data_IF_173086310344
#
_entry.id   IF_173086310344
#
_cell.length_a   1.000
_cell.length_b   1.000
_cell.length_c   1.000
_cell.angle_alpha   90.00
_cell.angle_beta   90.00
_cell.angle_gamma   90.00
#
_symmetry.space_group_name_H-M   'P 1'
#
loop_
_entity.id
_entity.type
_entity.pdbx_description
1 polymer ?
#
# COMPACT_ATOMS: atom_id res chain seq x y z
N UNK A 1 9.24 17.97 -5.06
CA UNK A 1 9.62 18.46 -3.80
C UNK A 1 9.80 17.24 -3.33
N UNK A 2 11.48 17.05 -2.86
CA UNK A 2 11.60 15.71 -2.04
C UNK A 2 11.57 15.65 -0.96
N UNK A 3 10.66 15.07 -0.08
CA UNK A 3 10.35 14.92 0.99
C UNK A 3 12.04 14.94 1.73
N UNK A 4 12.84 16.30 3.05
CA UNK A 4 14.00 15.94 3.59
C UNK A 4 14.08 14.98 4.17
N UNK A 5 13.03 13.91 4.42
CA UNK A 5 13.12 12.70 5.26
C UNK A 5 13.13 11.73 4.18
N UNK A 6 12.90 11.91 3.05
CA UNK A 6 13.12 10.68 1.92
C UNK A 6 14.38 10.28 2.10
N UNK A 7 15.13 9.35 1.80
CA UNK A 7 16.54 8.83 1.92
C UNK A 7 16.87 9.66 0.46
N UNK A 8 18.44 9.76 0.21
CA UNK A 8 18.83 10.31 -1.01
C UNK A 8 18.04 9.09 -2.16
N UNK A 9 17.27 9.82 -3.29
CA UNK A 9 17.14 8.82 -4.07
C UNK A 9 18.17 8.21 -5.05
N UNK A 10 19.09 8.79 -5.10
CA UNK A 10 20.14 8.43 -6.04
C UNK A 10 21.39 7.24 -4.96
N UNK A 11 21.66 7.30 -4.25
CA UNK A 11 22.67 6.92 -3.22
C UNK A 11 22.25 6.05 -2.06
N UNK A 12 20.77 6.14 -1.41
CA UNK A 12 20.39 5.54 -0.44
C UNK A 12 19.98 3.54 -0.93
N UNK A 13 20.18 2.91 -0.03
CA UNK A 13 19.75 1.66 -0.45
C UNK A 13 18.46 1.53 0.04
N UNK A 14 17.75 1.73 0.48
CA UNK A 14 16.73 1.76 1.29
C UNK A 14 15.20 2.90 0.25
N UNK A 15 15.44 2.49 -0.87
CA UNK A 15 14.71 3.27 -1.09
C UNK A 15 13.38 2.74 -2.19
N UNK A 16 12.05 3.20 -1.88
CA UNK A 16 11.33 2.71 -2.31
C UNK A 16 10.67 3.33 -3.87
N UNK A 17 9.76 2.71 -4.39
CA UNK A 17 9.53 3.06 -5.96
C UNK A 17 8.51 5.03 -5.77
N UNK A 18 8.10 4.97 -4.88
CA UNK A 18 7.65 6.41 -4.59
C UNK A 18 8.84 7.26 -4.46
N UNK A 19 10.05 6.97 -3.64
CA UNK A 19 11.14 7.86 -3.92
C UNK A 19 11.86 8.15 -4.78
N UNK A 20 11.87 7.18 -5.46
CA UNK A 20 13.24 7.01 -6.48
C UNK A 20 12.98 7.92 -7.89
N UNK A 21 14.27 8.11 -8.02
CA UNK A 21 14.67 9.33 -8.88
C UNK A 21 14.97 8.31 -10.71
N UNK A 22 14.86 9.38 -11.57
CA UNK A 22 15.57 9.14 -12.55
C UNK A 22 15.32 7.34 -13.63
N UNK A 23 16.92 7.23 -13.91
CA UNK A 23 16.77 5.08 -14.03
C UNK A 23 16.30 4.25 -13.48
N UNK A 24 17.14 5.00 -12.27
CA UNK A 24 16.68 3.90 -10.94
C UNK A 24 14.99 3.53 -10.77
N UNK A 25 14.16 5.20 -10.45
CA UNK A 25 12.65 4.67 -10.92
C UNK A 25 12.36 3.84 -11.53
N UNK A 26 12.53 4.45 -13.06
CA UNK A 26 12.11 3.13 -14.46
C UNK A 26 12.25 1.62 -14.13
N UNK A 27 13.47 1.48 -13.47
CA UNK A 27 14.05 0.36 -13.38
C UNK A 27 12.83 -0.49 -11.95
N UNK A 28 12.78 0.05 -11.13
CA UNK A 28 11.55 -0.38 -9.52
C UNK A 28 10.43 -0.18 -10.20
N UNK A 29 9.78 0.59 -11.20
CA UNK A 29 8.81 0.87 -11.98
C UNK A 29 8.06 -0.54 -12.72
N UNK A 30 9.03 -0.48 -13.60
CA UNK A 30 9.04 -1.66 -14.50
C UNK A 30 8.59 -3.11 -13.96
N UNK A 31 9.84 -3.51 -12.73
CA UNK A 31 9.63 -4.63 -12.47
C UNK A 31 8.43 -4.31 -11.18
N UNK A 32 8.00 -3.42 -10.68
CA UNK A 32 6.45 -3.41 -10.13
C UNK A 32 5.77 -3.43 -10.67
N UNK A 33 5.65 -3.11 -11.87
CA UNK A 33 4.00 -2.98 -12.57
C UNK A 33 3.54 -3.98 -13.16
N UNK A 34 5.40 -5.23 -13.26
CA UNK A 34 4.63 -6.81 -13.80
C UNK A 34 4.61 -7.52 -12.78
N UNK A 35 4.42 -6.86 -11.14
CA UNK A 35 3.67 -7.94 -10.54
C UNK A 35 2.26 -7.54 -10.55
N UNK A 36 1.59 -6.30 -10.77
CA UNK A 36 0.53 -5.71 -10.77
C UNK A 36 -0.20 -6.08 -11.87
N UNK A 37 -0.01 -6.99 -12.79
CA UNK A 37 -0.62 -6.99 -14.13
C UNK A 37 -2.09 -8.08 -14.10
N UNK A 38 -3.34 -7.71 -14.96
CA UNK A 38 -4.02 -8.02 -14.84
C UNK A 38 -4.37 -9.73 -14.81
N UNK A 39 -3.33 -10.52 -15.26
CA UNK A 39 -3.02 -11.61 -14.90
C UNK A 39 -2.81 -11.98 -13.28
N UNK A 40 -1.95 -11.24 -12.89
CA UNK A 40 -1.64 -11.76 -11.45
C UNK A 40 -3.06 -11.08 -10.46
N UNK A 41 -3.51 -9.47 -10.59
CA UNK A 41 -4.85 -9.42 -9.84
C UNK A 41 -6.22 -9.99 -10.01
N UNK A 42 -6.17 -11.11 -11.61
CA UNK A 42 -7.45 -11.84 -11.67
C UNK A 42 -6.84 -13.40 -9.95
N UNK A 43 -5.50 -13.42 -10.02
CA UNK A 43 -4.97 -14.69 -8.82
C UNK A 43 -5.28 -13.73 -7.61
N UNK A 44 -5.01 -12.39 -7.18
CA UNK A 44 -5.40 -12.44 -6.25
C UNK A 44 -7.03 -12.30 -6.13
N UNK A 45 -8.08 -12.07 -7.02
CA UNK A 45 -9.36 -11.94 -6.85
C UNK A 45 -9.71 -13.09 -5.61
N UNK A 46 -9.44 -14.69 -5.67
CA UNK A 46 -9.97 -15.30 -5.25
C UNK A 46 -9.84 -15.06 -3.34
N UNK A 47 -8.68 -14.51 -3.00
CA UNK A 47 -8.05 -14.30 -1.89
C UNK A 47 -8.59 -12.89 -1.14
N UNK A 48 -9.20 -11.94 -1.75
CA UNK A 48 -9.64 -10.95 -1.54
C UNK A 48 -11.53 -11.55 -1.12
N UNK A 49 -11.93 -12.27 -1.74
CA UNK A 49 -13.28 -12.51 -1.84
C UNK A 49 -13.20 -13.57 -0.59
N UNK A 50 -12.22 -14.53 -0.33
CA UNK A 50 -12.05 -15.20 1.06
C UNK A 50 -12.49 -14.30 2.20
N UNK A 51 -11.62 -13.13 1.65
CA UNK A 51 -11.67 -12.23 3.41
C UNK A 51 -12.74 -11.07 3.56
N UNK A 52 -13.45 -10.65 1.75
CA UNK A 52 -14.83 -10.56 2.35
C UNK A 52 -15.90 -11.51 2.82
N UNK A 53 -16.09 -12.75 2.60
CA UNK A 53 -16.83 -13.54 3.00
C UNK A 53 -16.31 -13.87 5.08
N UNK A 54 -15.09 -13.67 5.27
CA UNK A 54 -14.91 -13.73 6.66
C UNK A 54 -15.34 -12.25 7.46
N UNK A 55 -15.31 -11.33 6.87
CA UNK A 55 -15.75 -9.75 7.01
C UNK A 55 -17.10 -10.13 7.33
N UNK A 56 -18.12 -10.02 6.30
CA UNK A 56 -19.18 -10.13 6.54
C UNK A 56 -19.67 -11.19 8.07
N UNK A 57 -19.18 -12.61 8.03
CA UNK A 57 -19.22 -13.13 9.22
C UNK A 57 -18.84 -12.49 10.30
N UNK A 58 -17.82 -12.00 10.59
CA UNK A 58 -17.35 -10.96 11.41
C UNK A 58 -18.68 -9.89 11.56
N UNK A 59 -18.61 -8.86 11.01
CA UNK A 59 -20.09 -8.16 11.26
C UNK A 59 -21.73 -8.31 11.44
N UNK A 60 -21.70 -9.99 11.47
CA UNK A 60 -23.01 -10.81 12.14
C UNK A 60 -22.48 -10.96 13.56
N UNK A 61 -21.95 -11.82 13.65
CA UNK A 61 -21.04 -12.15 14.81
C UNK A 61 -20.98 -10.77 16.05
N UNK A 62 -20.83 -9.39 15.85
CA UNK A 62 -20.64 -8.07 16.19
C UNK A 62 -22.25 -7.39 16.57
N UNK A 63 -23.14 -8.81 16.31
CA UNK A 63 -24.41 -8.17 16.27
C UNK A 63 -24.85 -6.72 15.59
N UNK A 64 -24.41 -6.33 14.84
CA UNK A 64 -24.57 -4.88 13.90
C UNK A 64 -25.60 -4.66 13.81
N UNK A 65 -26.25 -5.77 13.48
CA UNK A 65 -27.80 -5.76 12.88
C UNK A 65 -29.20 -5.37 13.31
N UNK A 66 -28.53 -5.93 15.21
CA UNK A 66 -30.04 -5.83 16.19
C UNK A 66 -29.20 -4.79 17.44
N UNK A 67 -28.10 -4.18 16.87
CA UNK A 67 -27.82 -2.39 18.07
C UNK A 67 -28.19 -1.32 17.75
N UNK A 68 -29.05 -0.79 18.11
CA UNK A 68 -29.34 0.62 18.22
C UNK A 68 -27.85 1.63 18.50
N UNK A 69 -26.72 1.15 18.18
CA UNK A 69 -25.80 1.63 18.40
C UNK A 69 -24.70 2.07 16.67
N UNK A 70 -24.43 3.22 16.94
CA UNK A 70 -23.39 3.69 16.18
C UNK A 70 -22.28 3.42 15.77
N UNK A 71 -22.08 2.45 14.20
CA UNK A 71 -20.55 1.92 14.16
C UNK A 71 -19.96 2.82 13.58
N UNK A 72 -18.48 2.89 13.84
CA UNK A 72 -17.80 3.39 13.31
C UNK A 72 -16.99 2.34 12.04
N UNK A 73 -17.75 2.36 10.86
CA UNK A 73 -17.19 1.94 9.66
C UNK A 73 -15.93 2.01 9.15
N UNK A 74 -15.03 3.17 9.18
CA UNK A 74 -13.64 3.36 9.17
C UNK A 74 -12.81 2.42 9.80
N UNK A 75 -12.94 2.10 10.93
CA UNK A 75 -12.15 1.23 11.74
C UNK A 75 -12.43 -0.13 10.95
N UNK A 76 -13.42 -0.43 10.76
CA UNK A 76 -13.68 -1.94 10.55
C UNK A 76 -12.88 -2.06 8.62
N UNK A 77 -13.67 -0.77 8.18
CA UNK A 77 -12.50 -0.93 6.30
C UNK A 77 -11.48 -0.99 7.02
N UNK A 78 -10.41 -0.89 7.85
CA UNK A 78 -9.12 -0.37 8.25
C UNK A 78 -8.74 -1.81 8.39
N UNK A 79 -9.18 -2.60 9.34
CA UNK A 79 -9.24 -3.88 9.46
C UNK A 79 -9.51 -4.98 8.53
N UNK A 80 -10.27 -4.58 7.08
CA UNK A 80 -9.93 -5.27 5.96
C UNK A 80 -9.20 -5.11 5.19
N UNK A 81 -8.80 -4.10 4.79
CA UNK A 81 -8.14 -3.32 3.85
C UNK A 81 -6.62 -3.82 4.34
N UNK A 82 -6.21 -4.23 5.35
CA UNK A 82 -5.21 -4.91 6.19
C UNK A 82 -4.76 -6.41 6.02
N UNK A 83 -6.30 -6.43 6.23
CA UNK A 83 -6.01 -8.48 5.68
C UNK A 83 -5.90 -8.70 4.06
N UNK A 84 -6.81 -7.94 3.58
CA UNK A 84 -6.15 -7.81 2.19
C UNK A 84 -4.99 -7.61 1.59
N UNK A 85 -4.61 -6.90 2.13
CA UNK A 85 -2.79 -6.40 1.67
C UNK A 85 -1.89 -7.20 2.41
N UNK A 86 -2.11 -7.72 3.81
CA UNK A 86 -1.22 -8.56 4.50
C UNK A 86 -1.48 -10.24 3.43
N UNK A 87 -2.81 -10.23 2.48
CA UNK A 87 -2.48 -11.87 1.91
C UNK A 87 -2.30 -11.54 0.27
N UNK A 88 -2.40 -10.58 0.04
CA UNK A 88 -1.95 -10.50 -0.97
C UNK A 88 -0.61 -9.96 -1.49
N UNK A 89 -0.26 -8.69 -0.70
CA UNK A 89 1.22 -8.60 -0.57
C UNK A 89 2.42 -8.57 0.14
N UNK A 90 1.97 -9.04 1.43
CA UNK A 90 3.04 -10.33 2.09
C UNK A 90 2.89 -11.95 2.10
N UNK A 91 1.73 -12.46 1.76
CA UNK A 91 1.44 -13.89 1.73
C UNK A 91 1.04 -14.18 3.18
N UNK A 92 0.57 -13.66 3.63
CA UNK A 92 0.19 -14.21 5.00
C UNK A 92 -0.89 -15.15 4.76
N UNK A 93 -0.91 -15.37 6.15
CA UNK A 93 -2.51 -16.82 5.92
C UNK A 93 -3.56 -16.13 6.50
N UNK A 94 -4.52 -16.60 6.11
CA UNK A 94 -6.15 -16.19 6.82
C UNK A 94 -6.10 -16.20 7.90
N UNK A 95 -5.89 -15.10 8.97
CA UNK A 95 -6.43 -14.74 10.35
C UNK A 95 -7.31 -13.60 10.55
N UNK A 96 -7.76 -12.77 10.13
CA UNK A 96 -7.50 -11.09 10.36
C UNK A 96 -8.10 -11.01 11.65
N UNK A 97 -9.92 -11.30 11.60
CA UNK A 97 -10.76 -11.41 12.56
C UNK A 97 -10.60 -11.75 14.19
N UNK A 98 -9.93 -12.76 14.03
CA UNK A 98 -10.31 -13.38 14.83
C UNK A 98 -8.80 -12.92 16.05
N UNK A 99 -7.78 -12.24 15.46
CA UNK A 99 -6.84 -12.02 16.24
C UNK A 99 -6.16 -11.04 15.33
N UNK A 100 -6.09 -9.85 15.94
CA UNK A 100 -5.61 -8.27 14.57
C UNK A 100 -4.34 -8.71 14.54
N UNK A 101 -3.85 -9.02 13.13
CA UNK A 101 -2.49 -9.67 13.27
C UNK A 101 -1.40 -8.59 13.21
N UNK A 102 -0.24 -8.58 14.16
CA UNK A 102 0.70 -7.68 14.15
C UNK A 102 0.58 -6.71 13.24
N UNK A 103 0.95 -6.88 11.88
CA UNK A 103 1.11 -6.26 11.00
C UNK A 103 -0.10 -5.05 11.04
N UNK A 104 -1.34 -5.30 11.26
CA UNK A 104 -2.30 -4.31 11.02
C UNK A 104 -2.07 -3.19 12.50
N UNK A 105 -1.26 -3.36 13.05
CA UNK A 105 -0.91 -2.29 14.45
C UNK A 105 0.19 -1.48 13.56
N UNK A 106 0.90 -2.08 13.13
CA UNK A 106 2.00 -1.41 12.59
C UNK A 106 1.65 -0.88 11.46
N UNK A 107 0.40 -0.72 10.76
CA UNK A 107 -0.03 -0.30 9.28
C UNK A 107 -0.82 1.07 10.12
N UNK A 108 -1.56 0.59 11.26
CA UNK A 108 -2.24 1.53 12.01
C UNK A 108 -1.51 2.82 12.61
N UNK A 109 -0.25 2.72 12.88
CA UNK A 109 0.78 3.28 13.62
C UNK A 109 1.54 4.19 12.55
N UNK A 110 1.31 3.62 11.07
CA UNK A 110 2.00 5.05 10.28
C UNK A 110 1.22 5.70 10.12
N UNK A 111 -0.75 6.01 9.70
CA UNK A 111 -1.55 6.66 9.51
C UNK A 111 -2.33 7.20 11.20
N UNK A 112 -2.17 6.68 12.09
CA UNK A 112 -2.65 6.71 13.26
C UNK A 112 -2.38 8.68 14.05
N UNK A 113 -3.56 8.85 14.56
CA UNK A 113 -3.24 9.90 15.42
C UNK A 113 -2.23 9.71 16.77
N UNK A 114 -1.29 9.09 16.51
CA UNK A 114 -0.22 9.52 17.43
C UNK A 114 1.05 10.39 16.60
N UNK A 115 0.88 11.61 16.34
CA UNK A 115 1.72 12.45 15.65
C UNK A 115 2.63 12.52 16.72
N UNK A 116 4.00 11.76 16.87
CA UNK A 116 5.02 11.91 17.22
C UNK A 116 5.85 13.31 16.75
N UNK A 117 4.97 14.64 17.45
CA UNK A 117 5.66 15.94 17.25
C UNK A 117 6.06 15.99 16.09
N UNK A 118 5.72 16.05 14.84
CA UNK A 118 6.19 16.66 13.66
C UNK A 118 5.07 17.71 13.53
N UNK A 119 5.40 18.49 14.54
CA UNK A 119 5.44 19.91 13.99
C UNK A 119 5.88 20.80 13.06
N UNK A 120 5.68 20.75 11.87
CA UNK A 120 5.95 20.44 10.66
C UNK A 120 7.22 20.95 10.20
N UNK A 121 8.09 20.30 10.73
CA UNK A 121 9.60 21.28 10.83
C UNK A 121 10.28 21.57 9.67
N UNK A 122 9.23 21.33 8.16
CA UNK A 122 9.62 21.92 6.85
C UNK A 122 8.97 23.30 6.75
N UNK A 123 7.50 23.35 7.60
CA UNK A 123 7.62 24.69 7.41
C UNK A 123 8.30 25.86 8.59
N UNK A 124 9.07 25.15 9.14
CA UNK A 124 10.24 26.14 10.20
C UNK A 124 11.81 25.91 9.56
N UNK A 125 12.27 24.72 8.15
CA UNK A 125 13.08 24.69 7.84
C UNK A 125 13.58 25.81 6.56
N UNK A 126 11.99 26.63 6.04
CA UNK A 126 12.30 27.78 5.39
C UNK A 126 12.00 28.83 6.03
N UNK A 127 12.46 28.65 7.09
CA UNK A 127 12.38 30.47 8.37
C UNK A 127 14.25 29.95 9.10
N UNK A 128 14.67 29.54 8.91
CA UNK A 128 15.86 29.14 9.75
C UNK A 128 16.95 27.93 9.06
N UNK A 129 17.80 28.09 7.73
CA UNK A 129 18.18 27.43 6.82
C UNK A 129 19.87 27.21 8.38
N UNK A 130 20.01 27.55 8.77
CA UNK A 130 21.38 27.54 9.61
C UNK A 130 21.39 26.22 10.58
N UNK A 131 20.00 26.26 11.25
CA UNK A 131 19.79 25.13 12.10
C UNK A 131 19.72 23.57 12.41
N UNK A 132 19.17 23.86 10.78
CA UNK A 132 18.88 22.07 10.27
C UNK A 132 19.59 21.14 10.12
N UNK A 133 21.05 21.32 10.19
CA UNK A 133 22.22 20.66 10.78
C UNK A 133 22.49 20.17 12.61
N UNK A 134 21.94 21.22 13.07
CA UNK A 134 21.98 20.76 14.64
C UNK A 134 20.48 20.42 15.19
N UNK A 135 19.99 20.55 14.66
CA UNK A 135 18.55 19.87 14.45
C UNK A 135 18.09 18.45 14.21
N UNK A 136 18.41 18.32 12.99
CA UNK A 136 18.83 16.98 12.31
C UNK A 136 19.89 16.09 12.77
N UNK A 137 20.98 16.18 13.73
CA UNK A 137 21.63 15.55 15.02
C UNK A 137 20.73 15.49 16.16
N UNK A 138 19.75 16.18 16.29
CA UNK A 138 19.16 15.41 17.42
C UNK A 138 17.81 14.96 17.09
N UNK A 139 17.13 14.97 15.67
CA UNK A 139 16.72 13.95 15.40
C UNK A 139 16.82 12.79 15.29
N UNK A 140 17.98 12.98 14.05
CA UNK A 140 18.42 11.42 13.99
C UNK A 140 18.80 10.70 15.40
N UNK A 141 19.26 11.46 16.63
CA UNK A 141 19.77 10.56 17.94
C UNK A 141 18.54 10.02 18.70
N UNK A 142 17.18 11.14 18.55
CA UNK A 142 16.31 10.83 19.38
C UNK A 142 15.27 9.34 17.99
N UNK A 143 15.58 9.86 16.94
CA UNK A 143 14.84 8.90 15.93
C UNK A 143 15.61 7.52 15.92
N UNK A 144 17.00 7.28 16.58
CA UNK A 144 17.59 6.33 16.36
C UNK A 144 17.19 5.47 17.91
N UNK A 145 16.87 6.36 18.81
CA UNK A 145 16.47 5.73 19.81
C UNK A 145 14.89 5.49 20.24
N UNK A 146 14.27 5.83 19.59
CA UNK A 146 12.75 5.53 19.25
C UNK A 146 12.91 4.09 18.43
N UNK A 147 12.39 2.98 18.10
CA UNK A 147 12.14 1.71 17.40
C UNK A 147 11.04 2.26 16.25
N UNK A 148 11.35 3.41 15.37
CA UNK A 148 10.19 3.80 14.63
C UNK A 148 9.44 2.55 13.77
N UNK A 149 7.52 3.14 13.83
CA UNK A 149 6.96 1.78 12.98
C UNK A 149 7.55 1.33 11.90
N UNK A 150 8.11 2.18 10.73
CA UNK A 150 8.52 2.06 9.71
C UNK A 150 9.86 0.76 9.91
N UNK A 151 10.41 0.63 11.16
CA UNK A 151 11.73 -0.10 10.86
C UNK A 151 11.02 -1.10 11.81
N UNK A 152 10.43 -1.45 12.68
CA UNK A 152 9.24 -3.19 13.18
C UNK A 152 8.77 -3.01 11.65
N UNK A 153 8.09 -2.87 10.77
CA UNK A 153 7.70 -3.12 9.61
C UNK A 153 8.59 -3.56 8.65
N UNK A 154 9.64 -2.83 8.92
CA UNK A 154 11.16 -3.17 7.96
C UNK A 154 11.25 -5.14 8.45
N UNK A 155 11.81 -5.18 9.46
CA UNK A 155 11.96 -6.04 10.48
C UNK A 155 10.97 -7.35 10.11
N UNK A 156 9.59 -6.83 10.08
CA UNK A 156 8.79 -8.00 10.12
C UNK A 156 8.59 -8.20 8.41
N UNK A 157 8.84 -7.37 7.48
CA UNK A 157 8.51 -7.77 6.31
C UNK A 157 10.17 -8.71 5.50
N UNK A 158 11.43 -8.64 6.45
CA UNK A 158 12.72 -8.92 6.06
C UNK A 158 12.75 -10.56 7.04
N UNK A 159 11.98 -10.54 7.90
CA UNK A 159 11.32 -11.81 8.87
C UNK A 159 10.66 -12.88 7.82
N UNK A 160 9.25 -12.35 6.99
CA UNK A 160 8.69 -12.90 6.61
C UNK A 160 9.72 -13.50 4.99
N UNK A 161 10.62 -12.79 4.15
CA UNK A 161 11.54 -13.04 3.40
C UNK A 161 12.51 -14.17 3.33
N UNK A 162 12.72 -14.12 5.04
CA UNK A 162 13.77 -15.13 5.30
C UNK A 162 13.24 -16.30 5.50
N UNK A 163 11.88 -16.51 5.78
CA UNK A 163 10.49 -17.51 5.72
C UNK A 163 10.56 -18.05 4.63
N UNK A 164 10.71 -20.03 4.20
CA UNK A 164 10.88 -20.11 3.04
C UNK A 164 9.24 -20.41 3.35
N UNK A 165 8.38 -19.34 2.48
CA UNK A 165 6.76 -19.48 2.44
C UNK A 165 6.81 -21.19 1.81
N UNK A 166 6.24 -22.34 2.24
CA UNK A 166 6.42 -23.75 1.58
C UNK A 166 4.87 -23.65 0.12
N UNK A 167 3.95 -22.14 0.58
CA UNK A 167 3.02 -21.87 -0.36
C UNK A 167 4.17 -20.76 -1.75
N UNK A 168 3.94 -21.38 -2.37
CA UNK A 168 4.04 -20.36 -3.95
C UNK A 168 2.36 -19.71 -4.55
N UNK A 169 2.19 -18.98 -3.49
CA UNK A 169 0.52 -18.75 -4.26
C UNK A 169 1.26 -17.06 -5.32
N UNK A 170 0.96 -17.42 -6.59
CA UNK A 170 1.15 -16.69 -7.45
C UNK A 170 0.63 -15.45 -7.12
N UNK A 171 -0.30 -15.19 -5.86
CA UNK A 171 -0.79 -13.66 -6.06
C UNK A 171 0.16 -12.83 -5.26
N UNK A 172 1.12 -13.75 -4.40
CA UNK A 172 1.96 -12.85 -3.48
C UNK A 172 2.94 -12.01 -4.16
N UNK A 173 2.71 -10.87 -4.07
CA UNK A 173 3.33 -9.87 -4.77
C UNK A 173 4.92 -9.88 -4.01
N UNK A 174 5.32 -9.98 -2.83
CA UNK A 174 6.49 -10.31 -2.32
C UNK A 174 7.65 -11.40 -2.85
N UNK A 175 6.96 -12.21 -3.16
CA UNK A 175 7.40 -13.27 -3.44
C UNK A 175 7.67 -13.24 -5.36
N UNK A 176 6.56 -12.42 -5.98
CA UNK A 176 6.82 -12.19 -7.43
C UNK A 176 8.08 -11.35 -7.25
N UNK A 177 8.04 -10.40 -6.84
CA UNK A 177 9.50 -9.15 -6.44
C UNK A 177 10.79 -9.69 -6.08
N UNK A 178 10.45 -11.34 -5.22
CA UNK A 178 11.57 -11.93 -5.00
C UNK A 178 12.60 -12.70 -6.24
N UNK A 179 11.23 -12.99 -6.82
CA UNK A 179 11.85 -13.91 -7.97
C UNK A 179 12.90 -13.21 -9.41
N UNK A 180 12.93 -11.51 -9.20
CA UNK A 180 13.79 -10.51 -9.19
C UNK A 180 14.88 -9.86 -8.69
N UNK A 181 15.67 -10.77 -7.41
CA UNK A 181 16.12 -10.85 -6.44
C UNK A 181 17.58 -10.80 -7.24
N UNK A 182 18.50 -9.79 -7.08
CA UNK A 182 19.57 -9.95 -7.19
C UNK A 182 20.86 -10.22 -5.67
N UNK A 183 21.73 -11.15 -5.57
CA UNK A 183 22.26 -11.51 -4.74
C UNK A 183 24.06 -10.82 -4.69
N UNK A 184 24.14 -10.01 -5.76
CA UNK A 184 24.87 -9.16 -5.38
C UNK A 184 25.24 -7.62 -4.82
N UNK A 185 26.19 -7.69 -3.74
CA UNK A 185 26.42 -6.92 -2.63
C UNK A 185 27.67 -5.54 -3.50
N UNK A 186 27.11 -5.60 -4.97
CA UNK A 186 27.75 -4.52 -5.38
C UNK A 186 26.87 -3.11 -6.08
N UNK A 187 26.49 -2.31 -5.31
CA UNK A 187 25.97 -1.05 -5.21
C UNK A 187 27.47 0.05 -6.05
N UNK A 188 28.14 0.03 -5.55
CA UNK A 188 29.39 0.74 -6.13
C UNK A 188 29.78 0.57 -7.08
N UNK A 189 29.54 0.20 -8.13
CA UNK A 189 29.77 -0.31 -9.67
C UNK A 189 29.00 0.51 -10.71
N UNK A 190 27.29 0.36 -10.39
CA UNK A 190 26.32 0.75 -11.39
C UNK A 190 26.19 2.27 -11.03
N UNK A 191 25.98 2.83 -9.71
CA UNK A 191 25.77 4.24 -9.62
C UNK A 191 27.09 4.94 -9.86
N UNK A 192 28.50 4.63 -10.43
CA UNK A 192 29.55 5.43 -10.97
C UNK A 192 29.54 5.31 -12.54
N UNK A 193 28.38 4.33 -13.24
CA UNK A 193 28.15 4.62 -14.61
C UNK A 193 28.05 5.60 -15.11
N UNK A 194 28.91 6.53 -15.97
CA UNK A 194 28.76 7.18 -16.66
C UNK A 194 27.51 7.63 -17.35
N UNK A 195 26.55 8.40 -17.44
CA UNK A 195 25.33 8.34 -17.93
C UNK A 195 25.97 8.22 -19.59
N UNK A 196 26.77 8.04 -20.51
CA UNK A 196 27.22 7.48 -21.66
C UNK A 196 27.88 6.21 -21.85
N UNK A 197 27.98 5.46 -20.60
CA UNK A 197 27.97 3.94 -20.72
C UNK A 197 26.56 3.33 -20.88
N UNK A 198 25.63 3.94 -20.69
CA UNK A 198 24.21 3.15 -20.37
C UNK A 198 23.68 2.63 -21.85
N UNK A 199 24.09 3.91 -22.84
CA UNK A 199 23.92 4.18 -24.47
C UNK A 199 24.77 2.82 -25.19
N UNK A 200 25.69 2.67 -24.34
CA UNK A 200 26.57 1.38 -25.26
C UNK A 200 26.31 -0.27 -24.77
N UNK A 201 25.56 -0.11 -23.83
CA UNK A 201 25.19 -1.20 -23.37
C UNK A 201 23.68 -1.90 -24.29
N UNK A 202 24.16 -2.75 -25.27
CA UNK A 202 23.43 -3.50 -25.97
C UNK A 202 21.99 -4.01 -25.30
N UNK A 203 21.19 -3.48 -26.69
CA UNK A 203 20.06 -4.29 -26.33
C UNK A 203 19.47 -5.99 -26.60
N UNK A 204 20.47 -6.46 -25.24
CA UNK A 204 20.12 -7.85 -24.99
C UNK A 204 19.20 -7.46 -23.69
N UNK A 205 17.85 -8.25 -23.38
CA UNK A 205 16.58 -8.28 -22.63
C UNK A 205 17.86 -8.90 -21.58
N UNK A 206 18.67 -8.13 -20.41
CA UNK A 206 19.09 -8.56 -19.11
C UNK A 206 17.74 -7.68 -18.25
N UNK A 207 17.25 -9.25 -17.96
CA UNK A 207 16.09 -9.09 -16.98
C UNK A 207 16.73 -8.05 -15.37
N UNK A 208 15.90 -7.11 -15.72
CA UNK A 208 16.37 -5.55 -14.63
C UNK A 208 15.77 -6.55 -13.72
N UNK A 209 16.82 -6.25 -12.70
CA UNK A 209 16.88 -7.13 -11.06
C UNK A 209 16.93 -5.57 -10.05
N UNK A 210 16.33 -6.48 -8.70
CA UNK A 210 16.16 -5.51 -7.68
C UNK A 210 16.79 -6.05 -6.59
N UNK A 211 17.38 -5.11 -5.54
CA UNK A 211 18.29 -5.58 -4.33
C UNK A 211 17.36 -5.71 -3.27
N UNK A 212 18.00 -6.65 -2.52
CA UNK A 212 16.35 -6.61 -0.93
C UNK A 212 16.10 -5.61 -0.04
N UNK A 213 17.05 -4.47 -0.14
CA UNK A 213 16.30 -3.64 0.26
C UNK A 213 15.31 -3.02 -0.37
N UNK A 214 15.23 -2.59 -1.50
CA UNK A 214 15.00 -2.08 -2.57
C UNK A 214 13.29 -2.85 -2.35
N UNK A 215 13.71 -3.98 -2.14
CA UNK A 215 12.07 -4.95 -2.67
C UNK A 215 11.41 -4.95 -0.95
N UNK A 216 12.55 -5.03 -0.13
CA UNK A 216 11.46 -4.51 1.21
C UNK A 216 10.86 -2.94 0.95
N UNK A 217 11.68 -2.14 0.50
CA UNK A 217 11.06 -0.65 1.00
C UNK A 217 9.62 -0.65 -0.16
N UNK A 218 10.03 -1.68 -1.57
CA UNK A 218 8.61 -0.86 -2.28
C UNK A 218 7.51 -2.03 -2.12
N UNK A 219 7.74 -3.47 -1.05
CA UNK A 219 6.51 -3.78 -0.37
C UNK A 219 5.79 -3.18 0.74
N UNK A 220 6.68 -2.48 1.22
CA UNK A 220 6.58 -1.80 2.90
C UNK A 220 5.46 -0.54 2.22
N UNK A 221 6.25 0.07 1.16
CA UNK A 221 5.34 1.53 0.69
C UNK A 221 3.66 0.75 -0.08
N UNK A 222 3.79 -0.35 -0.95
CA UNK A 222 2.68 -0.83 -1.17
C UNK A 222 1.74 -1.82 -0.32
N UNK A 223 2.15 -2.14 0.64
CA UNK A 223 1.31 -2.44 2.28
C UNK A 223 0.84 -1.37 2.69
N UNK A 224 1.24 0.18 2.90
CA UNK A 224 0.72 1.12 3.80
C UNK A 224 0.16 2.24 2.85
N UNK A 225 0.47 2.05 1.49
CA UNK A 225 -0.78 3.05 0.37
C UNK A 225 -2.08 1.76 0.31
N UNK A 226 -1.85 0.54 -0.08
CA UNK A 226 -2.85 0.14 -0.38
C UNK A 226 -3.97 -0.55 0.97
N UNK A 227 -3.32 0.04 2.15
CA UNK A 227 -4.70 -0.06 3.43
C UNK A 227 -5.08 0.84 3.21
N UNK A 228 -4.20 2.47 3.99
CA UNK A 228 -5.18 3.46 4.53
C UNK A 228 -6.40 4.01 3.26
N UNK A 229 -5.74 4.10 1.77
CA UNK A 229 -6.62 4.86 0.83
C UNK A 229 -7.72 4.33 0.71
N UNK A 230 -7.34 2.90 0.81
CA UNK A 230 -8.85 2.08 0.09
C UNK A 230 -9.80 2.29 1.20
N UNK A 231 -9.46 2.24 2.52
CA UNK A 231 -10.51 2.05 3.78
C UNK A 231 -11.00 3.41 3.75
N UNK A 232 -10.28 4.26 3.98
CA UNK A 232 -10.42 5.64 3.40
C UNK A 232 -11.95 6.01 2.45
N UNK A 233 -11.69 5.78 0.95
CA UNK A 233 -12.51 5.57 -0.40
C UNK A 233 -14.00 4.47 0.34
N UNK A 234 -13.63 2.82 1.00
CA UNK A 234 -15.00 2.87 1.09
C UNK A 234 -15.85 3.22 2.19
N UNK A 235 -15.20 3.88 3.18
CA UNK A 235 -16.13 4.78 4.27
C UNK A 235 -16.65 6.02 3.84
N UNK A 236 -16.20 6.73 3.16
CA UNK A 236 -16.69 7.96 2.44
C UNK A 236 -18.14 7.22 1.41
N UNK A 237 -17.84 6.38 0.41
CA UNK A 237 -18.46 5.59 -0.18
C UNK A 237 -19.69 5.18 0.74
N UNK A 238 -19.47 4.17 1.56
CA UNK A 238 -20.72 4.27 2.61
C UNK A 238 -21.38 5.24 2.96
N UNK A 239 -20.90 6.37 3.52
CA UNK A 239 -21.06 7.44 4.35
C UNK A 239 -22.10 8.57 2.74
N UNK A 240 -21.64 8.39 1.86
CA UNK A 240 -22.45 9.26 0.65
C UNK A 240 -23.57 8.31 -0.01
N UNK A 241 -23.20 7.07 0.25
CA UNK A 241 -24.58 5.98 0.01
C UNK A 241 -25.33 5.85 0.96
N UNK A 242 -25.20 6.27 2.00
CA UNK A 242 -26.24 6.30 3.44
C UNK A 242 -27.27 7.66 3.29
N UNK A 243 -26.11 8.87 3.11
CA UNK A 243 -26.97 10.09 2.62
C UNK A 243 -27.81 10.19 0.98
N UNK A 244 -27.57 8.90 -0.13
CA UNK A 244 -28.39 9.15 -0.53
C UNK A 244 -29.11 7.92 -1.09
N UNK A 245 -30.33 7.49 -0.25
CA UNK A 245 -30.66 6.00 -0.35
C UNK A 245 -31.57 5.81 -2.03
N UNK A 246 -31.63 6.93 -2.60
CA UNK A 246 -32.10 6.68 -4.13
C UNK A 246 -30.92 6.35 -5.15
N UNK A 247 -29.78 6.40 -4.54
CA UNK A 247 -28.42 5.86 -5.31
C UNK A 247 -27.99 4.47 -4.78
N UNK A 248 -28.16 4.35 -3.79
CA UNK A 248 -28.21 3.22 -3.11
C UNK A 248 -28.75 1.90 -3.57
N UNK A 249 -30.47 2.13 -4.14
CA UNK A 249 -31.23 1.53 -4.44
C UNK A 249 -30.36 0.99 -6.04
N UNK A 250 -30.03 2.06 -6.64
CA UNK A 250 -29.55 1.61 -7.93
C UNK A 250 -28.07 0.57 -7.84
N UNK A 251 -27.34 0.96 -7.04
CA UNK A 251 -26.36 0.18 -6.57
C UNK A 251 -26.44 -1.21 -6.21
N UNK A 252 -27.87 -1.53 -5.48
CA UNK A 252 -28.58 -2.86 -5.88
C UNK A 252 -29.17 -3.29 -6.39
N UNK A 253 -30.14 -2.84 -7.67
CA UNK A 253 -30.33 -2.92 -8.61
C UNK A 253 -29.26 -3.21 -10.16
N UNK A 254 -27.76 -3.22 -9.96
CA UNK A 254 -27.06 -3.36 -10.60
C UNK A 254 -26.52 -4.58 -9.52
N UNK A 255 -26.35 -4.48 -9.00
CA UNK A 255 -25.59 -6.01 -7.70
C UNK A 255 -26.80 -7.21 -8.75
N UNK A 256 -27.79 -7.07 -8.61
CA UNK A 256 -29.32 -7.93 -8.78
C UNK A 256 -28.63 -8.28 -10.30
N UNK A 257 -28.45 -7.25 -10.98
CA UNK A 257 -28.37 -7.58 -12.79
C UNK A 257 -27.03 -8.33 -12.91
N UNK A 258 -26.37 -8.21 -11.97
CA UNK A 258 -24.53 -9.11 -12.07
C UNK A 258 -24.64 -10.59 -11.34
N UNK A 259 -25.70 -10.58 -10.42
CA UNK A 259 -25.87 -11.67 -9.56
C UNK A 259 -26.30 -12.88 -10.09
N UNK A 260 -27.47 -12.84 -11.27
CA UNK A 260 -27.92 -13.24 -12.11
C UNK A 260 -27.44 -14.65 -12.94
N UNK A 261 -26.42 -14.78 -13.22
CA UNK A 261 -25.38 -15.71 -13.39
C UNK A 261 -25.35 -16.40 -12.17
N UNK A 262 -25.94 -18.08 -11.94
CA UNK A 262 -25.33 -18.32 -10.73
C UNK A 262 -23.94 -18.81 -10.62
N UNK A 263 -23.12 -18.22 -11.43
CA UNK A 263 -21.35 -18.38 -11.70
C UNK A 263 -20.90 -17.36 -10.07
N UNK A 264 -19.71 -18.17 -9.38
CA UNK A 264 -19.07 -17.65 -8.60
C UNK A 264 -18.48 -16.16 -8.90
N UNK A 265 -18.52 -15.05 -8.26
CA UNK A 265 -18.08 -13.63 -9.02
C UNK A 265 -16.96 -13.66 -9.78
N UNK A 266 -16.84 -13.18 -10.94
CA UNK A 266 -15.17 -13.02 -11.52
C UNK A 266 -14.94 -11.61 -11.48
N UNK A 267 -13.71 -11.47 -11.64
CA UNK A 267 -12.93 -10.61 -12.72
C UNK A 267 -13.20 -10.06 -13.78
N UNK A 268 -14.30 -10.37 -14.55
CA UNK A 268 -14.87 -10.16 -16.05
C UNK A 268 -16.24 -9.51 -15.44
N UNK A 269 -16.96 -10.06 -14.83
CA UNK A 269 -18.64 -9.35 -13.93
C UNK A 269 -18.35 -8.16 -13.49
N UNK A 270 -17.04 -7.97 -12.22
CA UNK A 270 -16.78 -6.88 -11.51
C UNK A 270 -16.64 -5.86 -12.68
N UNK A 271 -15.70 -6.17 -13.55
CA UNK A 271 -15.24 -5.02 -14.86
C UNK A 271 -16.30 -4.16 -15.10
N UNK A 272 -17.91 -5.04 -15.46
CA UNK A 272 -18.99 -4.73 -16.10
C UNK A 272 -19.78 -3.88 -14.97
N UNK A 273 -19.38 -3.83 -13.35
CA UNK A 273 -20.33 -2.78 -12.70
C UNK A 273 -19.96 -1.67 -13.14
N UNK A 274 -20.27 -0.63 -14.15
CA UNK A 274 -20.58 0.67 -14.68
C UNK A 274 -20.89 1.53 -13.56
N UNK A 275 -22.17 1.23 -12.67
CA UNK A 275 -22.68 2.19 -11.60
C UNK A 275 -21.94 2.47 -10.66
N UNK A 276 -21.63 0.95 -10.01
CA UNK A 276 -20.80 1.10 -8.48
C UNK A 276 -19.35 1.67 -8.93
N UNK A 277 -19.05 1.75 -10.18
CA UNK A 277 -17.16 2.34 -10.43
C UNK A 277 -17.88 3.83 -10.63
N UNK A 278 -18.70 4.35 -10.88
CA UNK A 278 -19.18 5.78 -10.98
C UNK A 278 -19.01 6.34 -9.46
N UNK A 279 -20.16 5.36 -8.56
CA UNK A 279 -19.92 5.82 -7.16
C UNK A 279 -18.74 6.42 -6.84
N UNK A 280 -18.18 5.32 -6.79
CA UNK A 280 -16.13 5.12 -6.48
C UNK A 280 -15.67 6.43 -6.98
N UNK A 281 -15.60 6.33 -8.72
CA UNK A 281 -15.00 7.85 -9.40
C UNK A 281 -15.82 9.20 -8.87
N UNK A 282 -16.74 9.08 -8.59
CA UNK A 282 -17.61 10.16 -7.49
C UNK A 282 -16.88 11.13 -5.81
N UNK A 283 -17.00 9.51 -5.54
CA UNK A 283 -16.51 9.52 -3.82
C UNK A 283 -15.29 10.00 -3.87
N UNK A 284 -14.37 9.22 -5.02
CA UNK A 284 -12.64 10.34 -5.32
C UNK A 284 -12.69 11.72 -5.67
N UNK A 285 -13.90 11.74 -6.88
CA UNK A 285 -14.03 13.43 -7.17
C UNK A 285 -13.94 14.56 -5.64
N UNK A 286 -14.74 13.98 -4.31
CA UNK A 286 -15.53 14.36 -3.69
C UNK A 286 -14.43 14.26 -2.56
N UNK A 287 -14.14 13.07 -2.40
CA UNK A 287 -12.80 13.01 -1.23
C UNK A 287 -11.54 12.62 -1.70
N UNK A 288 -10.61 13.53 -2.17
CA UNK A 288 -9.39 12.74 -2.78
C UNK A 288 -7.96 13.17 -1.79
N UNK A 289 -8.20 11.44 -2.23
CA UNK A 289 -7.11 11.09 -0.89
C UNK A 289 -5.25 11.88 -1.23
N UNK A 290 -5.30 11.90 -2.07
CA UNK A 290 -3.88 12.64 -2.46
C UNK A 290 -3.82 13.85 -3.74
N UNK A 291 -4.87 14.50 -2.79
CA UNK A 291 -4.91 15.90 -2.89
C UNK A 291 -3.64 16.78 -2.03
N UNK A 292 -2.70 16.80 -2.65
CA UNK A 292 -2.25 17.92 -2.36
C UNK A 292 -3.04 19.54 -2.59
N UNK A 293 -3.39 20.29 -0.85
CA UNK A 293 -3.58 21.36 -0.99
C UNK A 293 -2.70 22.01 -1.11
N UNK A 294 -2.40 22.70 -2.35
CA UNK A 294 -2.49 23.70 -2.56
C UNK A 294 -2.66 25.10 -2.26
N UNK A 295 -2.26 25.33 -0.85
CA UNK A 295 -2.56 26.78 -0.19
C UNK A 295 -1.99 28.16 -0.83
N UNK A 296 -2.41 28.02 -2.18
CA UNK A 296 -2.03 29.01 -2.57
C UNK A 296 -2.51 30.37 -2.54
N UNK A 297 -2.34 30.55 -1.04
CA UNK A 297 -2.75 32.41 -1.19
C UNK A 297 -1.42 33.76 -0.61
#
# INVERSE_FOLDING_TARGET
MIDPLSPNPYESSNVHIFGARGHRWKRIRTITSSTLNTTKLRQMLPLILEEMDDFIVYLLKQNVYYSDSEIDVHSLFQQLTASVIGRCALGLEKNAFENPPKHFKYFKQVFGPEPTISMDFQTFQWIIPMTTKFLSLITDIIWKSSKNPIDKLNDFITKLLSKKIKRKNAADILQNLKEFETFDNCYLQTAKMDYNNILNLDNSKKAEKLHTNEIISTIRFLSIAGFDTTANTLSFACFLLAENPEKLEKVFEEIDSLSKSDDKLDYDILSEAIYINAVLLETLRLFPHASMYIFII
#
